data_IF_988845631197
#
_entry.id   IF_988845631197
#
_cell.length_a   1.000
_cell.length_b   1.000
_cell.length_c   1.000
_cell.angle_alpha   90.00
_cell.angle_beta   90.00
_cell.angle_gamma   90.00
#
_symmetry.space_group_name_H-M   'P 1'
#
loop_
_entity.id
_entity.type
_entity.pdbx_description
1 polymer ?
#
# COMPACT_ATOMS: atom_id res chain seq x y z
N UNK A 1 -25.71 -1.58 -21.00
CA UNK A 1 -24.41 -1.17 -20.81
C UNK A 1 -23.79 -2.41 -20.16
N UNK A 2 -22.48 -2.72 -20.84
CA UNK A 2 -21.60 -3.73 -20.68
C UNK A 2 -21.23 -3.73 -19.64
N UNK A 3 -21.30 -4.34 -18.63
CA UNK A 3 -20.66 -4.50 -17.45
C UNK A 3 -18.97 -4.35 -17.33
N UNK A 4 -18.86 -4.96 -18.54
CA UNK A 4 -16.80 -4.86 -18.82
C UNK A 4 -16.70 -3.38 -18.94
N UNK A 5 -17.42 -2.66 -19.78
CA UNK A 5 -16.83 -0.96 -19.89
C UNK A 5 -16.97 -0.47 -18.71
N UNK A 6 -18.55 -0.48 -17.99
CA UNK A 6 -18.61 -0.39 -16.87
C UNK A 6 -16.67 -0.53 -15.75
N UNK A 7 -16.63 -1.34 -15.59
CA UNK A 7 -15.47 -1.89 -14.99
C UNK A 7 -13.97 -1.25 -15.54
N UNK A 8 -13.58 -1.12 -17.35
CA UNK A 8 -12.91 -0.05 -17.47
C UNK A 8 -12.86 0.95 -17.74
N UNK A 9 -13.64 1.85 -17.37
CA UNK A 9 -13.82 2.95 -16.94
C UNK A 9 -13.67 3.09 -15.44
N UNK A 10 -13.65 2.38 -14.48
CA UNK A 10 -14.06 2.90 -13.48
C UNK A 10 -12.24 2.16 -13.17
N UNK A 11 -11.11 1.42 -13.48
CA UNK A 11 -10.23 1.24 -13.37
C UNK A 11 -8.97 2.58 -13.60
N UNK A 12 -10.06 2.96 -14.90
CA UNK A 12 -9.24 4.96 -15.27
C UNK A 12 -9.69 5.55 -14.50
N UNK A 13 -10.50 6.04 -13.87
CA UNK A 13 -11.05 6.93 -12.92
C UNK A 13 -10.63 7.48 -11.67
N UNK A 14 -9.65 5.96 -11.13
CA UNK A 14 -9.76 6.33 -9.40
C UNK A 14 -8.42 7.00 -9.37
N UNK A 15 -8.74 7.88 -8.65
CA UNK A 15 -7.47 8.39 -8.21
C UNK A 15 -6.32 7.78 -7.05
N UNK A 16 -5.65 8.26 -7.28
CA UNK A 16 -4.24 7.78 -6.71
C UNK A 16 -4.39 7.36 -5.27
N UNK A 17 -5.18 6.49 -4.73
CA UNK A 17 -5.83 6.51 -3.69
C UNK A 17 -4.10 7.02 -2.41
N UNK A 18 -5.20 7.70 -1.28
CA UNK A 18 -3.89 8.39 -0.30
C UNK A 18 -3.15 8.04 0.41
N UNK A 19 -4.24 6.48 0.78
CA UNK A 19 -3.38 5.52 1.02
C UNK A 19 -2.05 4.56 0.06
N UNK A 20 -2.03 5.19 -1.31
CA UNK A 20 -0.93 4.55 -2.12
C UNK A 20 0.16 5.40 -1.70
N UNK A 21 -0.02 6.59 -2.01
CA UNK A 21 0.38 8.20 -1.95
C UNK A 21 1.48 7.82 -0.65
N UNK A 22 0.62 7.64 0.54
CA UNK A 22 1.30 7.93 2.00
C UNK A 22 1.86 6.71 1.79
N UNK A 23 1.97 5.58 1.31
CA UNK A 23 2.49 4.19 1.60
C UNK A 23 4.25 4.61 -0.04
N UNK A 24 3.63 4.84 -0.32
CA UNK A 24 5.36 5.38 -1.24
C UNK A 24 6.31 6.42 -1.12
N UNK A 25 5.50 7.03 -0.02
CA UNK A 25 6.15 8.46 0.49
C UNK A 25 7.15 8.04 1.72
N UNK A 26 6.65 6.72 2.34
CA UNK A 26 7.46 6.23 3.43
C UNK A 26 8.16 4.55 2.91
N UNK A 27 8.34 4.41 1.36
CA UNK A 27 8.82 3.38 1.50
C UNK A 27 10.56 2.86 1.45
N UNK A 28 10.81 4.06 1.76
CA UNK A 28 12.15 3.04 2.48
C UNK A 28 12.49 3.42 3.71
N UNK A 29 11.76 3.49 4.76
CA UNK A 29 11.77 3.78 5.84
C UNK A 29 10.98 1.93 5.87
N UNK A 30 9.60 1.89 5.48
CA UNK A 30 9.18 0.30 5.31
C UNK A 30 10.36 -0.21 5.13
N UNK A 31 10.56 -0.53 3.80
CA UNK A 31 12.01 -1.27 3.72
C UNK A 31 12.72 -1.24 4.55
N UNK A 32 13.75 -0.56 4.97
CA UNK A 32 14.37 -0.34 5.93
C UNK A 32 13.62 -1.53 7.43
N UNK A 33 12.55 -0.79 7.81
CA UNK A 33 11.65 -1.61 8.62
C UNK A 33 11.58 -2.83 8.73
N UNK A 34 11.70 -3.98 7.19
CA UNK A 34 11.21 -4.86 6.82
C UNK A 34 13.11 -5.63 6.82
N UNK A 35 13.73 -5.47 6.41
CA UNK A 35 15.17 -5.68 5.63
C UNK A 35 15.85 -5.94 7.81
N UNK A 36 15.33 -5.11 8.34
CA UNK A 36 15.88 -5.20 10.00
C UNK A 36 14.96 -6.40 10.35
N UNK A 37 14.38 -7.02 9.88
CA UNK A 37 13.76 -8.01 10.31
C UNK A 37 11.79 -8.07 11.12
N UNK A 38 11.71 -6.94 11.26
CA UNK A 38 10.16 -6.35 11.52
C UNK A 38 9.23 -7.04 10.36
N UNK A 39 8.12 -7.12 11.63
CA UNK A 39 7.42 -7.98 10.31
C UNK A 39 6.02 -7.20 9.72
N UNK A 40 5.72 -7.30 8.50
CA UNK A 40 5.24 -6.22 7.97
C UNK A 40 3.48 -5.79 8.63
N UNK A 41 3.01 -6.53 9.53
CA UNK A 41 2.08 -5.87 10.63
C UNK A 41 2.66 -5.10 11.85
N UNK A 42 3.69 -5.42 12.17
CA UNK A 42 4.51 -4.38 13.53
C UNK A 42 4.37 -2.96 12.56
N UNK A 43 5.39 -3.10 10.88
CA UNK A 43 5.57 -1.82 10.68
C UNK A 43 3.99 -1.07 10.14
N UNK A 44 3.38 -1.85 9.72
CA UNK A 44 1.64 -1.32 9.41
C UNK A 44 1.03 -0.24 10.65
N UNK A 45 1.12 -1.72 11.97
CA UNK A 45 0.88 -0.87 13.47
C UNK A 45 0.96 -0.26 13.58
N UNK A 46 2.28 0.43 13.78
CA UNK A 46 3.19 1.58 13.98
C UNK A 46 2.94 2.79 13.45
N UNK A 47 2.79 2.52 12.09
CA UNK A 47 2.64 3.58 10.92
C UNK A 47 1.23 4.01 10.95
N UNK A 48 -0.05 3.21 11.13
CA UNK A 48 -0.85 3.18 11.41
C UNK A 48 -1.57 3.86 12.31
N UNK A 49 -0.93 3.62 13.79
CA UNK A 49 -1.11 4.50 15.30
C UNK A 49 -0.81 5.78 15.17
N UNK A 50 0.34 6.05 14.19
CA UNK A 50 0.92 7.69 14.21
C UNK A 50 0.39 8.07 13.02
N UNK A 51 -1.03 7.57 12.58
CA UNK A 51 -1.86 8.12 11.35
C UNK A 51 -1.06 8.59 9.76
N UNK A 52 0.52 8.05 9.78
CA UNK A 52 1.31 8.24 8.26
C UNK A 52 0.10 7.38 7.51
N UNK A 53 -0.16 6.04 7.84
CA UNK A 53 -0.48 4.77 6.84
C UNK A 53 -1.82 4.86 7.24
N UNK A 54 -3.13 5.26 6.52
CA UNK A 54 -4.90 5.18 7.14
C UNK A 54 -5.49 4.06 6.68
N UNK A 55 -4.51 3.04 5.76
CA UNK A 55 -5.07 1.95 4.78
C UNK A 55 -4.92 1.05 6.05
N UNK A 56 -6.11 -0.24 5.74
CA UNK A 56 -6.21 -1.40 6.34
C UNK A 56 -5.08 -2.13 6.41
N UNK A 57 -4.63 -3.16 7.08
CA UNK A 57 -3.57 -4.23 6.87
C UNK A 57 -3.38 -4.63 5.75
N UNK A 58 -4.66 -5.35 5.23
CA UNK A 58 -4.25 -6.16 4.01
C UNK A 58 -4.28 -5.48 2.62
N UNK A 59 -4.43 -3.96 2.60
CA UNK A 59 -4.25 -3.55 1.83
C UNK A 59 -2.14 -2.32 1.62
N UNK A 60 -2.04 -2.69 3.00
CA UNK A 60 -0.77 -2.38 3.10
C UNK A 60 0.44 -3.76 2.86
N UNK A 61 -0.11 -4.86 3.30
CA UNK A 61 0.61 -5.64 2.84
C UNK A 61 0.50 -6.25 0.77
N UNK A 62 -0.51 -5.67 0.81
CA UNK A 62 -0.72 -5.83 -1.24
C UNK A 62 0.41 -4.98 -1.17
N UNK A 63 0.58 -3.55 -0.80
CA UNK A 63 1.71 -2.86 -1.18
C UNK A 63 3.03 -2.83 -0.79
N UNK A 64 3.51 -3.52 0.30
CA UNK A 64 4.50 -4.76 0.74
C UNK A 64 4.55 -5.35 -0.57
N UNK A 65 4.05 -6.35 -0.78
CA UNK A 65 4.26 -7.63 -1.86
C UNK A 65 4.28 -6.45 -2.95
N UNK A 66 3.67 -5.91 -3.14
CA UNK A 66 3.82 -5.18 -4.34
C UNK A 66 4.79 -4.59 -5.01
N UNK A 67 5.51 -3.68 -4.22
CA UNK A 67 6.47 -2.35 -4.23
C UNK A 67 7.71 -2.98 -3.68
N UNK A 68 7.64 -3.75 -2.78
CA UNK A 68 9.12 -3.99 -2.55
C UNK A 68 9.57 -5.61 -2.41
N UNK A 69 8.76 -6.38 -2.17
CA UNK A 69 9.13 -7.92 -3.04
C UNK A 69 8.87 -8.21 -4.06
N UNK A 70 8.08 -7.88 -4.83
CA UNK A 70 7.99 -8.38 -6.32
C UNK A 70 8.76 -7.31 -7.48
N UNK A 71 9.36 -5.94 -6.71
CA UNK A 71 10.27 -5.39 -6.99
C UNK A 71 11.71 -5.53 -7.48
N UNK A 72 12.10 -7.12 -6.76
CA UNK A 72 13.11 -7.67 -7.17
C UNK A 72 13.28 -8.81 -8.10
#
# INVERSE_FOLDING_TARGET
MELLEELRNAKLKKPPANGKVAFLRNIDQIKAALDQGYTAVDVWRVMHDRGEVKVKYNQFALYVRRFIREAK
#
